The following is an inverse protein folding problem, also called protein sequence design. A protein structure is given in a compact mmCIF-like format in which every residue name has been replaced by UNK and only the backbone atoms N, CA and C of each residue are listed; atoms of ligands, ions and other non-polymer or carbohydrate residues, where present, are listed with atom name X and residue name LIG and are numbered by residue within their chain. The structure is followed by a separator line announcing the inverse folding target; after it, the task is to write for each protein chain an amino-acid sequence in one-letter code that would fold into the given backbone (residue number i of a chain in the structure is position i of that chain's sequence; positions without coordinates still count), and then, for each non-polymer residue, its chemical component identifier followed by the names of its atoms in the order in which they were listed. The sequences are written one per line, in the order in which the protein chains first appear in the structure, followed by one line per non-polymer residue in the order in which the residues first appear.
data_IF_396150334302
#
_entry.id   IF_396150334302
#
_cell.length_a   1.000
_cell.length_b   1.000
_cell.length_c   1.000
_cell.angle_alpha   90.00
_cell.angle_beta   90.00
_cell.angle_gamma   90.00
#
_symmetry.space_group_name_H-M   'P 1'
#
loop_
_entity.id
_entity.type
_entity.pdbx_description
1 polymer ?
#
# COMPACT_ATOMS: atom_id res chain seq x y z
N UNK A 1 -15.15 6.67 13.86
CA UNK A 1 -14.03 6.85 14.60
C UNK A 1 -12.68 7.27 13.27
N UNK A 2 -11.67 8.14 13.22
CA UNK A 2 -10.48 8.24 12.02
C UNK A 2 -9.33 8.01 13.11
N UNK A 3 -8.38 6.86 12.42
CA UNK A 3 -7.09 6.69 12.65
C UNK A 3 -6.27 7.80 12.18
N UNK A 4 -5.34 8.56 12.59
CA UNK A 4 -5.23 9.14 12.04
C UNK A 4 -3.08 9.15 12.56
N UNK A 5 -2.46 8.64 11.86
CA UNK A 5 -0.78 8.92 11.47
C UNK A 5 -0.18 9.99 12.37
N UNK A 6 0.80 10.02 12.93
CA UNK A 6 1.14 10.95 14.13
C UNK A 6 3.09 11.39 13.29
N UNK A 7 3.62 10.25 13.05
CA UNK A 7 5.02 10.27 12.45
C UNK A 7 4.80 10.09 11.48
N UNK A 8 6.21 10.72 10.56
CA UNK A 8 6.44 11.39 8.86
C UNK A 8 6.54 9.15 8.15
N UNK A 9 7.32 8.62 9.30
CA UNK A 9 6.99 6.85 8.35
C UNK A 9 5.78 6.48 9.19
N UNK A 10 4.80 6.89 9.84
CA UNK A 10 3.13 6.24 10.02
C UNK A 10 2.79 6.76 9.01
N UNK A 11 2.49 7.97 8.29
CA UNK A 11 2.23 8.46 7.28
C UNK A 11 2.75 7.78 6.01
N UNK A 12 3.95 7.62 5.77
CA UNK A 12 4.30 7.22 4.09
C UNK A 12 4.09 5.20 3.54
N UNK A 13 3.81 4.80 5.49
CA UNK A 13 3.50 3.79 5.54
C UNK A 13 2.26 3.54 4.54
N UNK A 14 1.28 4.40 4.64
CA UNK A 14 0.04 4.43 3.68
C UNK A 14 -0.19 4.15 2.94
N UNK A 15 1.03 4.12 2.12
CA UNK A 15 1.12 4.88 0.66
C UNK A 15 2.39 3.36 0.26
N UNK A 16 1.81 3.25 -1.42
CA UNK A 16 3.00 2.16 -1.78
C UNK A 16 3.38 3.15 -3.06
N UNK A 17 4.78 2.55 -3.35
CA UNK A 17 5.42 4.01 -4.45
C UNK A 17 5.17 2.76 -5.67
N UNK A 18 4.47 3.19 -6.93
CA UNK A 18 4.61 2.27 -7.87
C UNK A 18 5.05 2.88 -9.38
N UNK A 19 5.07 2.76 -10.44
CA UNK A 19 5.93 2.90 -11.21
C UNK A 19 4.70 3.23 -12.54
N UNK A 20 4.66 4.95 -13.30
CA UNK A 20 4.22 5.14 -14.49
C UNK A 20 4.75 4.32 -15.29
N UNK A 21 3.93 3.97 -15.93
CA UNK A 21 3.83 2.94 -17.13
C UNK A 21 3.21 3.56 -18.24
N UNK A 22 3.59 3.73 -19.81
CA UNK A 22 3.16 4.22 -20.65
C UNK A 22 2.32 3.09 -20.98
N UNK A 23 0.86 3.52 -22.11
CA UNK A 23 0.06 2.29 -22.65
C UNK A 23 0.47 1.24 -23.88
N UNK A 24 2.27 1.32 -23.37
CA UNK A 24 3.14 0.48 -24.38
C UNK A 24 3.66 -0.33 -23.20
N UNK A 25 3.25 -0.32 -21.66
CA UNK A 25 3.55 -1.02 -20.39
C UNK A 25 5.33 -0.49 -20.23
N UNK A 26 5.80 0.50 -21.26
CA UNK A 26 7.34 0.92 -20.79
C UNK A 26 7.30 1.69 -19.47
N UNK A 27 8.01 2.09 -18.80
CA UNK A 27 8.34 2.68 -17.45
C UNK A 27 8.52 4.28 -17.85
N UNK A 28 7.92 5.48 -17.58
CA UNK A 28 7.93 6.84 -18.05
C UNK A 28 8.91 7.16 -17.50
N UNK A 29 10.05 7.97 -17.71
CA UNK A 29 11.71 8.40 -17.41
C UNK A 29 11.22 10.07 -17.08
N UNK A 30 12.27 10.27 -15.86
CA UNK A 30 12.04 11.57 -15.78
C UNK A 30 13.16 12.50 -16.30
N UNK A 31 13.79 13.77 -16.54
CA UNK A 31 14.96 14.37 -16.79
C UNK A 31 16.08 13.79 -16.62
N UNK A 32 16.66 12.83 -15.38
CA UNK A 32 17.67 12.07 -14.87
C UNK A 32 17.56 10.86 -15.27
N UNK A 33 16.73 10.20 -16.18
CA UNK A 33 16.50 8.86 -16.48
C UNK A 33 15.95 7.70 -15.87
N UNK A 34 15.27 8.12 -14.46
CA UNK A 34 14.84 7.31 -13.95
C UNK A 34 13.73 6.78 -13.91
N UNK A 35 12.89 6.13 -13.50
CA UNK A 35 11.35 6.07 -13.23
C UNK A 35 10.48 7.03 -12.76
N UNK A 36 9.86 7.37 -13.37
CA UNK A 36 8.69 8.23 -12.84
C UNK A 36 7.78 7.50 -11.58
N UNK A 37 8.15 7.92 -10.25
CA UNK A 37 7.13 7.18 -9.31
C UNK A 37 5.53 7.95 -8.87
N UNK A 38 4.68 7.36 -8.33
CA UNK A 38 3.43 7.81 -8.32
C UNK A 38 3.25 6.90 -6.50
N UNK A 39 2.85 7.68 -5.59
CA UNK A 39 2.17 7.43 -4.20
C UNK A 39 0.87 6.84 -4.86
N UNK A 40 0.12 5.30 -4.44
CA UNK A 40 -0.53 4.99 -4.71
C UNK A 40 -0.95 4.32 -2.46
N UNK A 41 -2.27 4.84 -2.55
CA UNK A 41 -2.68 4.59 -1.30
C UNK A 41 -3.06 3.00 -1.00
N UNK A 42 -2.28 2.45 0.10
CA UNK A 42 -2.49 0.84 0.06
C UNK A 42 -3.76 0.52 0.49
N UNK A 43 -4.46 1.78 1.28
CA UNK A 43 -6.20 1.31 1.50
C UNK A 43 -6.75 2.62 1.65
N UNK A 44 -7.85 2.32 1.40
CA UNK A 44 -9.21 3.38 1.75
C UNK A 44 -8.53 4.28 2.70
N UNK A 45 -8.46 5.86 2.52
CA UNK A 45 -7.90 6.52 3.44
C UNK A 45 -9.21 7.00 3.97
N UNK A 46 -10.29 6.91 3.02
CA UNK A 46 -11.23 7.77 3.70
C UNK A 46 -12.60 6.37 3.15
N UNK A 47 -13.49 6.14 4.12
CA UNK A 47 -14.68 5.25 4.12
C UNK A 47 -15.96 6.03 3.46
N UNK A 48 -16.40 5.73 2.65
CA UNK A 48 -17.67 6.26 2.21
C UNK A 48 -18.61 5.05 2.10
N UNK A 49 -20.01 5.07 2.08
CA UNK A 49 -21.12 4.04 2.24
C UNK A 49 -20.75 2.89 1.05
N UNK A 50 -20.06 3.33 -0.21
CA UNK A 50 -19.53 1.87 -1.21
C UNK A 50 -18.74 1.23 -0.35
N UNK A 51 -17.82 1.05 0.81
CA UNK A 51 -16.78 -0.35 1.32
C UNK A 51 -17.85 -0.52 2.69
N UNK A 52 -18.49 -0.38 2.64
CA UNK A 52 -19.62 -1.16 4.31
C UNK A 52 -20.29 -2.20 3.47
N UNK A 53 -20.60 -2.23 2.38
CA UNK A 53 -21.19 -3.50 1.66
C UNK A 53 -20.10 -4.25 1.49
N UNK A 54 -18.75 -4.40 1.69
CA UNK A 54 -17.28 -5.26 1.27
C UNK A 54 -17.39 -6.05 2.59
N UNK A 55 -17.21 -7.11 3.12
CA UNK A 55 -17.09 -7.72 4.57
C UNK A 55 -15.64 -6.97 4.70
N UNK A 56 -14.96 -7.02 6.15
CA UNK A 56 -13.61 -6.38 6.69
C UNK A 56 -12.60 -7.45 5.77
N UNK A 57 -12.91 -8.86 6.03
CA UNK A 57 -12.35 -9.66 5.57
C UNK A 57 -11.62 -9.21 3.68
N UNK A 58 -12.39 -8.97 3.56
CA UNK A 58 -11.55 -8.60 2.04
C UNK A 58 -10.35 -7.23 2.10
N UNK A 59 -10.08 -6.43 3.13
CA UNK A 59 -9.41 -5.43 3.37
C UNK A 59 -8.10 -6.00 4.23
N UNK A 60 -8.34 -7.31 4.71
CA UNK A 60 -7.43 -8.15 5.56
C UNK A 60 -6.71 -8.59 4.60
N UNK A 61 -5.32 -8.88 4.58
CA UNK A 61 -3.76 -9.56 4.12
C UNK A 61 -4.11 -10.72 5.19
N UNK A 62 -4.35 -12.02 4.70
CA UNK A 62 -4.24 -13.28 5.78
C UNK A 62 -3.18 -13.63 5.76
N UNK A 63 -2.85 -14.62 7.00
CA UNK A 63 -1.50 -14.96 6.95
C UNK A 63 -1.44 -16.00 5.82
N UNK A 64 -2.10 -17.21 5.28
CA UNK A 64 -2.22 -17.57 4.28
C UNK A 64 -2.02 -17.67 3.04
N UNK A 65 -1.65 -15.47 3.01
CA UNK A 65 -1.72 -14.83 1.98
C UNK A 65 -0.33 -13.93 1.98
N UNK A 66 0.31 -14.44 2.89
CA UNK A 66 1.82 -13.99 3.16
C UNK A 66 3.17 -14.56 2.61
N UNK A 67 3.92 -13.91 1.56
CA UNK A 67 5.16 -14.64 1.73
C UNK A 67 5.82 -15.14 2.84
N UNK A 68 6.82 -16.39 2.70
CA UNK A 68 7.33 -16.32 4.07
C UNK A 68 8.42 -15.03 4.24
N UNK A 69 8.88 -14.22 3.80
CA UNK A 69 9.62 -13.38 4.09
C UNK A 69 8.59 -12.19 4.85
N UNK A 70 7.49 -12.71 4.62
CA UNK A 70 6.33 -11.58 5.01
C UNK A 70 6.06 -11.85 6.60
N UNK A 71 5.85 -13.37 6.67
CA UNK A 71 5.35 -14.25 7.62
C UNK A 71 6.86 -14.49 8.70
N UNK A 72 8.05 -14.05 8.54
CA UNK A 72 9.04 -14.02 9.09
C UNK A 72 8.77 -12.45 10.01
N UNK A 73 8.83 -11.38 9.28
CA UNK A 73 8.49 -9.51 9.28
C UNK A 73 7.38 -10.03 10.00
N UNK A 74 6.42 -10.39 10.41
CA UNK A 74 5.34 -10.15 11.51
C UNK A 74 5.62 -11.14 12.45
N UNK A 75 6.49 -12.09 12.87
CA UNK A 75 6.83 -12.97 13.89
C UNK A 75 7.80 -11.79 14.09
N UNK A 76 8.48 -11.08 13.91
CA UNK A 76 9.75 -10.22 14.56
C UNK A 76 9.10 -9.19 15.11
N UNK A 77 7.71 -8.61 14.92
CA UNK A 77 7.10 -7.27 15.49
C UNK A 77 6.13 -8.35 16.19
N UNK A 78 5.59 -9.27 16.31
CA UNK A 78 5.15 -9.92 17.91
C UNK A 78 5.95 -10.41 19.00
N UNK A 79 7.03 -10.83 18.88
CA UNK A 79 8.04 -10.56 19.43
C UNK A 79 8.51 -9.37 20.64
#
# INVERSE_FOLDING_TARGET
YVVRPRTPSARDSLYETTIVTEEDRSARLDEDGRPVVWRIARFPLSWSEEHFPTPTDSYLTKDESLSDEERVGLAKLQS
#
